data_IF_830167796185
#
_entry.id   IF_830167796185
#
_cell.length_a   1.000
_cell.length_b   1.000
_cell.length_c   1.000
_cell.angle_alpha   90.00
_cell.angle_beta   90.00
_cell.angle_gamma   90.00
#
_symmetry.space_group_name_H-M   'P 1'
#
loop_
_entity.id
_entity.type
_entity.pdbx_description
1 polymer ?
#
# COMPACT_ATOMS: atom_id res chain seq x y z
N UNK A 1 28.15 -11.44 -13.09
CA UNK A 1 28.57 -11.42 -11.82
C UNK A 1 27.85 -11.40 -10.60
N UNK A 2 26.86 -12.01 -10.81
CA UNK A 2 25.48 -11.68 -9.54
C UNK A 2 26.01 -12.08 -8.42
N UNK A 3 25.44 -10.98 -7.64
CA UNK A 3 26.48 -11.11 -6.34
C UNK A 3 25.89 -11.76 -5.30
N UNK A 4 26.34 -13.18 -4.74
CA UNK A 4 25.54 -14.11 -3.96
C UNK A 4 24.78 -13.61 -2.55
N UNK A 5 24.76 -12.31 -2.19
CA UNK A 5 24.34 -11.91 -1.22
C UNK A 5 23.30 -11.35 -1.56
N UNK A 6 22.42 -10.99 -2.75
CA UNK A 6 21.47 -10.28 -2.68
C UNK A 6 19.91 -11.51 -3.07
N UNK A 7 20.49 -12.93 -3.18
CA UNK A 7 19.27 -13.79 -3.54
C UNK A 7 18.60 -14.00 -2.41
N UNK A 8 19.36 -14.51 -1.57
CA UNK A 8 18.69 -14.69 -0.01
C UNK A 8 17.59 -13.64 0.36
N UNK A 9 18.53 -12.43 0.39
CA UNK A 9 16.79 -11.15 0.80
C UNK A 9 15.73 -11.15 -0.38
N UNK A 10 15.93 -11.61 -1.68
CA UNK A 10 15.09 -11.79 -2.41
C UNK A 10 14.08 -13.00 -2.37
N UNK A 11 14.69 -14.12 -1.97
CA UNK A 11 14.01 -15.35 -1.47
C UNK A 11 13.56 -15.33 -0.76
N UNK A 12 13.81 -14.58 0.78
CA UNK A 12 12.64 -14.18 1.90
C UNK A 12 12.48 -13.65 1.76
N UNK A 13 12.27 -12.46 0.71
CA UNK A 13 10.94 -11.60 0.53
C UNK A 13 9.75 -12.09 -0.17
N UNK A 14 10.16 -12.84 -1.03
CA UNK A 14 8.86 -13.49 -1.72
C UNK A 14 8.34 -14.52 -0.63
N UNK A 15 9.15 -15.35 0.32
CA UNK A 15 8.38 -16.46 1.33
C UNK A 15 7.55 -15.92 2.44
N UNK A 16 8.21 -14.38 2.81
CA UNK A 16 7.40 -13.50 3.11
C UNK A 16 5.83 -13.06 2.87
N UNK A 17 6.07 -12.80 1.82
CA UNK A 17 5.00 -12.72 0.61
C UNK A 17 3.57 -13.54 0.98
N UNK A 18 4.01 -14.64 0.40
CA UNK A 18 3.57 -15.93 0.43
C UNK A 18 2.55 -16.52 1.78
N UNK A 19 3.53 -15.89 2.75
CA UNK A 19 3.18 -16.49 4.34
C UNK A 19 1.84 -15.67 4.38
N UNK A 20 2.24 -14.23 4.06
CA UNK A 20 1.43 -12.96 4.22
C UNK A 20 0.00 -13.21 3.10
N UNK A 21 0.43 -13.73 1.80
CA UNK A 21 -1.07 -14.02 1.36
C UNK A 21 -1.49 -15.06 1.61
N UNK A 22 -0.83 -16.44 2.20
CA UNK A 22 -1.86 -17.48 2.74
C UNK A 22 -2.64 -16.98 3.88
N UNK A 23 -2.11 -16.06 4.40
CA UNK A 23 -2.82 -15.62 5.79
C UNK A 23 -3.78 -14.41 5.46
N UNK A 24 -3.82 -13.54 4.81
CA UNK A 24 -5.00 -12.93 4.38
C UNK A 24 -5.97 -13.78 3.20
N UNK A 25 -5.42 -14.79 2.61
CA UNK A 25 -6.74 -15.66 1.98
C UNK A 25 -6.88 -16.15 3.63
N UNK A 26 -6.52 -17.29 4.07
CA UNK A 26 -7.51 -17.79 5.11
C UNK A 26 -8.65 -16.55 6.23
N UNK A 27 -7.91 -15.51 6.08
CA UNK A 27 -8.61 -14.45 7.11
C UNK A 27 -9.69 -14.10 6.31
N UNK A 28 -9.74 -13.87 5.05
CA UNK A 28 -10.64 -13.43 3.64
C UNK A 28 -12.28 -15.26 4.02
N UNK A 29 -11.20 -16.07 4.37
CA UNK A 29 -12.09 -17.40 4.34
C UNK A 29 -13.08 -17.31 5.38
N UNK A 30 -12.48 -17.52 6.37
CA UNK A 30 -13.08 -17.01 8.39
C UNK A 30 -14.15 -16.11 7.97
N UNK A 31 -14.43 -15.03 7.16
CA UNK A 31 -15.41 -13.99 6.95
C UNK A 31 -16.61 -14.43 6.44
N UNK A 32 -16.61 -15.61 6.01
CA UNK A 32 -17.72 -16.48 5.23
C UNK A 32 -19.18 -16.75 6.17
N UNK A 33 -18.47 -16.60 7.46
CA UNK A 33 -19.44 -17.02 8.94
C UNK A 33 -20.54 -15.53 9.17
N UNK A 34 -19.69 -14.25 8.50
CA UNK A 34 -20.11 -13.05 9.08
C UNK A 34 -21.18 -12.85 8.25
N UNK A 35 -21.88 -11.80 9.13
CA UNK A 35 -23.13 -11.36 8.14
C UNK A 35 -22.65 -10.23 7.42
N UNK A 36 -21.78 -9.60 7.38
CA UNK A 36 -21.51 -8.98 5.80
C UNK A 36 -19.83 -9.39 5.46
N UNK A 37 -19.94 -10.88 5.37
CA UNK A 37 -18.82 -11.37 4.63
C UNK A 37 -18.30 -10.96 3.31
N UNK A 38 -19.29 -10.55 2.11
CA UNK A 38 -18.82 -9.89 0.99
C UNK A 38 -17.95 -8.86 1.04
N UNK A 39 -18.09 -8.01 2.16
CA UNK A 39 -17.20 -6.79 2.43
C UNK A 39 -15.94 -6.95 2.73
N UNK A 40 -16.26 -8.02 3.50
CA UNK A 40 -14.82 -8.43 4.34
C UNK A 40 -14.02 -9.67 3.58
N UNK A 41 -14.47 -10.21 2.73
CA UNK A 41 -13.89 -11.44 1.81
C UNK A 41 -13.10 -10.73 0.65
N UNK A 42 -13.80 -9.34 0.24
CA UNK A 42 -13.27 -8.98 -0.79
C UNK A 42 -11.91 -8.02 0.03
N UNK A 43 -11.99 -7.18 0.91
CA UNK A 43 -11.10 -6.54 1.70
C UNK A 43 -10.19 -6.91 2.29
N UNK A 44 -9.88 -8.85 2.34
CA UNK A 44 -8.53 -9.04 2.91
C UNK A 44 -8.16 -10.29 1.21
N UNK A 45 -9.10 -10.64 0.23
CA UNK A 45 -8.84 -10.81 -1.06
C UNK A 45 -8.07 -10.27 -1.85
N UNK A 46 -8.13 -9.05 -2.28
CA UNK A 46 -7.73 -7.82 -2.85
C UNK A 46 -6.15 -8.32 -2.46
N UNK A 47 -5.37 -7.76 -1.12
CA UNK A 47 -4.22 -7.85 -0.60
C UNK A 47 -4.03 -9.70 -0.57
N UNK A 48 -4.59 -10.52 -0.27
CA UNK A 48 -3.87 -11.75 -0.56
C UNK A 48 -3.64 -12.04 -2.17
N UNK A 49 -4.01 -11.93 -3.01
CA UNK A 49 -3.82 -11.40 -4.83
C UNK A 49 -2.80 -10.30 -4.40
N UNK A 50 -2.95 -9.48 -4.10
CA UNK A 50 -1.73 -8.19 -4.45
C UNK A 50 -0.44 -9.23 -3.94
N UNK A 51 0.03 -9.44 -2.48
CA UNK A 51 0.59 -10.32 -2.28
C UNK A 51 1.32 -11.43 -2.78
N UNK A 52 0.56 -12.02 -3.55
CA UNK A 52 0.74 -13.40 -4.30
C UNK A 52 1.24 -13.00 -5.61
N UNK A 53 1.07 -12.12 -6.18
CA UNK A 53 1.37 -11.47 -7.60
C UNK A 53 3.14 -11.00 -7.15
N UNK A 54 3.54 -10.72 -6.29
CA UNK A 54 4.77 -9.92 -5.73
C UNK A 54 5.74 -11.39 -5.43
N UNK A 55 5.31 -12.50 -5.38
CA UNK A 55 5.97 -13.75 -5.11
C UNK A 55 5.96 -14.69 -6.69
N UNK A 56 5.06 -14.16 -7.13
CA UNK A 56 5.07 -14.78 -8.68
C UNK A 56 6.43 -14.17 -9.66
N UNK A 57 6.22 -12.70 -9.42
CA UNK A 57 7.23 -11.78 -10.16
C UNK A 57 7.25 -10.70 -9.18
N UNK A 58 8.33 -10.45 -8.69
CA UNK A 58 8.90 -9.30 -7.85
C UNK A 58 8.66 -7.73 -8.66
N UNK A 59 9.04 -7.95 -9.80
CA UNK A 59 9.16 -6.57 -10.51
C UNK A 59 7.69 -6.08 -10.84
N UNK A 60 6.60 -6.56 -10.34
CA UNK A 60 5.31 -6.09 -10.59
C UNK A 60 5.04 -4.87 -9.53
N UNK A 61 5.62 -5.09 -8.54
CA UNK A 61 5.45 -3.62 -7.85
C UNK A 61 5.75 -2.33 -8.72
N UNK A 62 6.95 -2.41 -9.39
CA UNK A 62 6.91 -1.40 -10.30
C UNK A 62 5.80 -1.30 -11.18
N UNK A 63 4.56 -1.90 -11.45
CA UNK A 63 3.60 -1.41 -12.54
C UNK A 63 2.74 -0.53 -12.01
N UNK A 64 2.60 -0.06 -12.90
CA UNK A 64 1.44 1.16 -12.88
C UNK A 64 0.03 0.67 -12.34
N UNK A 65 -0.35 -0.68 -12.84
CA UNK A 65 -1.64 -1.31 -12.28
C UNK A 65 -1.61 -1.89 -10.68
N UNK A 66 -0.71 -2.24 -10.67
CA UNK A 66 -0.18 -3.11 -8.96
C UNK A 66 -0.24 -1.36 -7.97
N UNK A 67 0.23 -0.49 -8.40
CA UNK A 67 0.37 0.57 -7.61
C UNK A 67 -0.87 1.12 -7.41
N UNK A 68 -1.56 1.18 -8.27
CA UNK A 68 -2.95 2.28 -8.51
C UNK A 68 -3.51 1.17 -7.42
N UNK A 69 -3.89 -0.05 -7.50
CA UNK A 69 -4.63 -1.36 -7.03
C UNK A 69 -4.42 -1.12 -4.98
N UNK A 70 -3.19 -1.43 -5.22
CA UNK A 70 -2.61 -0.94 -3.77
C UNK A 70 -2.64 0.08 -3.09
N UNK A 71 -2.97 1.37 -3.94
CA UNK A 71 -3.27 2.61 -3.11
C UNK A 71 -4.78 3.04 -2.88
N UNK A 72 -5.54 2.69 -4.12
CA UNK A 72 -6.64 2.96 -3.68
C UNK A 72 -7.00 1.73 -2.54
N UNK A 73 -6.80 0.63 -2.47
CA UNK A 73 -7.18 -0.27 -1.66
C UNK A 73 -6.73 0.27 -0.09
N UNK A 74 -5.26 1.22 -0.11
CA UNK A 74 -4.50 1.16 1.23
C UNK A 74 -5.78 2.43 1.74
N UNK A 75 -6.22 3.05 0.91
CA UNK A 75 -6.79 4.30 1.06
C UNK A 75 -8.14 4.09 1.36
N UNK A 76 -8.62 2.98 0.72
CA UNK A 76 -10.52 2.71 1.65
C UNK A 76 -10.16 1.56 2.62
N UNK A 77 -9.56 1.13 2.76
CA UNK A 77 -8.55 0.22 4.50
C UNK A 77 -8.57 1.46 5.36
N UNK A 78 -7.90 2.32 5.03
CA UNK A 78 -7.29 3.37 5.80
C UNK A 78 -8.66 4.43 6.26
N UNK A 79 -10.15 4.27 5.72
CA UNK A 79 -10.84 5.13 5.90
C UNK A 79 -12.13 4.48 7.03
N UNK A 80 -11.92 2.69 6.55
CA UNK A 80 -12.55 1.98 7.65
C UNK A 80 -11.85 1.97 8.69
N UNK A 81 -10.67 1.19 8.80
CA UNK A 81 -10.08 1.75 10.04
C UNK A 81 -9.95 2.89 10.40
N UNK A 82 -10.06 4.42 10.12
CA UNK A 82 -10.81 4.98 10.88
C UNK A 82 -12.22 5.06 12.05
N UNK A 83 -12.98 4.44 10.83
CA UNK A 83 -14.14 4.27 11.35
C UNK A 83 -14.62 3.47 12.50
N UNK A 84 -13.98 2.32 11.85
CA UNK A 84 -13.47 1.11 13.03
C UNK A 84 -13.04 1.75 14.38
N UNK A 85 -11.90 2.33 14.29
CA UNK A 85 -11.08 2.59 15.11
C UNK A 85 -11.73 3.86 15.83
N UNK A 86 -12.84 4.55 15.54
CA UNK A 86 -13.38 5.66 16.68
C UNK A 86 -14.34 5.19 17.18
N UNK A 87 -15.09 3.90 16.46
CA UNK A 87 -16.49 3.10 17.27
C UNK A 87 -15.84 2.20 18.66
N UNK A 88 -15.16 1.91 18.40
CA UNK A 88 -14.19 0.67 19.04
C UNK A 88 -13.60 1.47 20.50
N UNK A 89 -13.14 2.60 19.81
CA UNK A 89 -12.98 3.77 21.47
C UNK A 89 -14.24 4.24 21.65
N UNK A 90 -15.30 4.88 21.00
CA UNK A 90 -16.20 5.38 21.87
C UNK A 90 -16.99 4.26 22.78
N UNK A 91 -16.73 3.11 22.34
CA UNK A 91 -17.18 1.83 23.13
C UNK A 91 -16.12 0.97 24.09
N UNK A 92 -15.89 1.36 23.97
CA UNK A 92 -14.42 1.26 25.45
C UNK A 92 -14.44 -0.48 25.47
N UNK A 93 -14.55 -1.22 24.72
CA UNK A 93 -13.90 -2.35 24.41
C UNK A 93 -12.65 -2.54 24.63
N UNK A 94 -12.48 -3.41 25.86
CA UNK A 94 -11.54 -3.81 26.50
C UNK A 94 -10.52 -4.96 26.07
N UNK A 95 -11.15 -5.93 25.38
CA UNK A 95 -10.45 -6.99 24.43
C UNK A 95 -10.90 -6.96 23.21
N UNK A 96 -9.90 -6.69 22.60
CA UNK A 96 -9.91 -5.95 20.97
C UNK A 96 -9.90 -7.39 20.32
N UNK A 97 -8.83 -8.13 20.90
CA UNK A 97 -9.07 -9.62 20.04
C UNK A 97 -10.31 -10.43 20.09
N UNK A 98 -11.15 -10.46 20.75
CA UNK A 98 -11.98 -11.67 21.00
C UNK A 98 -13.11 -11.12 20.59
N UNK A 99 -13.32 -9.74 20.59
CA UNK A 99 -14.86 -8.88 19.43
C UNK A 99 -14.72 -9.55 17.46
N UNK A 100 -15.44 -9.71 17.15
CA UNK A 100 -15.55 -9.28 16.01
C UNK A 100 -15.13 -8.04 15.37
N UNK A 101 -15.81 -7.24 15.64
CA UNK A 101 -15.13 -5.68 14.73
C UNK A 101 -13.35 -5.38 15.35
N UNK A 102 -12.97 -5.93 16.67
CA UNK A 102 -11.49 -5.75 17.02
C UNK A 102 -10.74 -6.68 16.02
N UNK A 103 -10.75 -7.76 15.83
CA UNK A 103 -10.32 -8.69 14.42
C UNK A 103 -10.12 -8.11 13.04
N UNK A 104 -11.57 -7.40 13.11
CA UNK A 104 -11.35 -6.63 11.51
C UNK A 104 -10.81 -5.63 11.55
N UNK A 105 -10.66 -4.84 12.79
CA UNK A 105 -9.76 -3.52 12.97
C UNK A 105 -8.16 -3.80 12.81
N UNK A 106 -7.73 -4.63 13.64
CA UNK A 106 -6.98 -5.35 13.50
C UNK A 106 -5.82 -6.03 12.13
N UNK A 107 -6.91 -6.52 11.31
CA UNK A 107 -6.95 -7.39 9.96
C UNK A 107 -6.27 -6.10 8.71
N UNK A 108 -7.36 -4.92 8.87
CA UNK A 108 -7.40 -4.49 7.98
C UNK A 108 -6.10 -3.24 8.30
N UNK A 109 -5.97 -3.12 9.25
CA UNK A 109 -4.36 -1.77 10.20
C UNK A 109 -3.58 -3.52 9.37
N UNK A 110 -3.30 -4.60 9.45
CA UNK A 110 -2.38 -5.23 9.12
C UNK A 110 -2.13 -5.06 7.65
N UNK A 111 -3.34 -5.32 6.95
CA UNK A 111 -3.26 -4.98 5.54
C UNK A 111 -2.72 -3.77 5.08
N UNK A 112 -3.19 -2.75 5.36
CA UNK A 112 -2.76 -1.00 5.56
C UNK A 112 -1.05 -1.18 5.27
N UNK A 113 -0.29 -1.71 6.68
CA UNK A 113 0.65 -1.69 7.04
C UNK A 113 1.38 -2.26 5.89
N UNK A 114 1.00 -3.78 5.40
CA UNK A 114 2.03 -4.70 4.56
C UNK A 114 2.07 -4.70 2.96
N UNK A 115 0.69 -3.74 2.87
CA UNK A 115 0.78 -3.16 1.17
C UNK A 115 1.64 -1.91 1.60
N UNK A 116 1.84 -0.91 2.58
CA UNK A 116 2.97 0.08 2.58
C UNK A 116 4.19 -0.74 2.41
N UNK A 117 4.39 -1.82 3.13
CA UNK A 117 5.74 -2.04 3.40
C UNK A 117 6.11 -2.30 1.38
N UNK A 118 4.97 -3.56 0.65
CA UNK A 118 4.69 -3.99 -0.76
C UNK A 118 5.48 -2.88 -1.13
N UNK A 119 4.85 -1.43 -0.72
CA UNK A 119 4.98 -0.39 -2.10
C UNK A 119 6.42 0.80 -1.99
N UNK A 120 6.80 0.45 -1.05
CA UNK A 120 7.97 1.24 -0.17
C UNK A 120 9.66 0.13 -0.45
N UNK A 121 9.65 -1.07 -0.30
CA UNK A 121 10.23 -1.96 -1.06
C UNK A 121 10.84 -2.03 -2.29
N UNK A 122 9.57 -1.78 -3.15
CA UNK A 122 10.63 -1.73 -4.85
C UNK A 122 10.95 -0.40 -4.94
N UNK A 123 11.16 0.36 -4.14
CA UNK A 123 11.73 1.64 -4.16
C UNK A 123 13.07 1.90 -3.82
N UNK A 124 13.32 1.24 -2.52
CA UNK A 124 14.73 0.71 -1.64
C UNK A 124 15.63 -0.14 -2.58
N UNK A 125 15.47 -0.98 -3.79
CA UNK A 125 16.17 -1.68 -4.66
C UNK A 125 17.12 -0.51 -5.66
N UNK A 126 16.97 0.60 -5.20
CA UNK A 126 17.76 1.08 -6.63
C UNK A 126 18.06 3.07 -5.80
N UNK A 127 19.05 2.96 -5.04
CA UNK A 127 19.63 4.67 -4.62
C UNK A 127 20.84 5.22 -6.49
N UNK A 128 20.38 4.19 -7.20
CA UNK A 128 21.55 4.48 -8.70
C UNK A 128 21.20 3.89 -9.71
N UNK A 129 20.02 4.54 -9.78
CA UNK A 129 19.77 4.72 -11.88
C UNK A 129 18.16 6.01 -12.09
N UNK A 130 18.81 7.01 -11.82
CA UNK A 130 17.38 8.33 -12.39
C UNK A 130 18.83 9.39 -12.74
N UNK A 131 19.66 8.93 -13.60
CA UNK A 131 20.82 9.63 -14.63
C UNK A 131 20.45 8.65 -15.86
N UNK A 132 19.86 9.20 -17.05
CA UNK A 132 19.79 9.33 -18.51
C UNK A 132 18.72 8.08 -18.67
N UNK A 133 17.84 8.54 -19.71
CA UNK A 133 16.95 7.44 -20.53
C UNK A 133 15.37 8.30 -20.71
N UNK A 134 15.47 9.13 -21.65
CA UNK A 134 14.11 10.08 -22.10
C UNK A 134 13.13 9.20 -22.91
N UNK A 135 11.85 9.47 -22.28
CA UNK A 135 10.92 9.45 -23.40
C UNK A 135 9.13 8.98 -22.88
N UNK A 136 8.83 10.37 -22.81
CA UNK A 136 7.41 10.68 -22.98
C UNK A 136 6.28 9.58 -22.34
N UNK A 137 5.70 9.86 -21.19
CA UNK A 137 4.26 10.28 -20.95
C UNK A 137 3.99 11.05 -20.07
N UNK A 138 3.72 12.27 -20.79
CA UNK A 138 2.92 13.14 -20.00
C UNK A 138 1.42 13.38 -18.68
N UNK A 139 1.64 13.41 -17.91
CA UNK A 139 0.59 13.98 -17.05
C UNK A 139 1.02 14.81 -16.04
N UNK A 140 0.62 16.26 -17.10
CA UNK A 140 0.49 17.43 -16.43
C UNK A 140 -0.63 17.70 -15.23
N UNK A 141 -0.46 17.63 -13.71
CA UNK A 141 -1.19 18.70 -12.97
C UNK A 141 -1.00 19.86 -12.62
N UNK A 142 -1.42 20.91 -13.50
CA UNK A 142 -1.46 22.71 -12.89
C UNK A 142 -1.33 22.67 -11.44
N UNK A 143 -0.72 23.34 -10.93
CA UNK A 143 -0.87 24.98 -10.30
C UNK A 143 -1.22 24.61 -9.07
N UNK A 144 -0.41 25.21 -8.20
CA UNK A 144 -0.32 26.20 -6.73
C UNK A 144 0.89 26.78 -6.68
N UNK A 145 1.93 27.37 -7.38
CA UNK A 145 3.07 28.43 -6.99
C UNK A 145 2.45 29.74 -6.31
N UNK A 146 2.31 29.60 -4.68
CA UNK A 146 1.98 30.99 -3.83
C UNK A 146 3.73 31.24 -3.60
N UNK A 147 3.95 31.98 -4.73
CA UNK A 147 5.05 33.37 -4.48
C UNK A 147 4.97 34.11 -3.58
N UNK A 148 5.28 35.06 -2.72
CA UNK A 148 5.70 36.07 -2.13
C UNK A 148 7.24 36.28 -2.50
N UNK A 149 6.95 38.04 -2.91
CA UNK A 149 8.00 38.74 -2.80
C UNK A 149 9.36 38.43 -3.21
N UNK A 150 9.65 39.03 -4.22
CA UNK A 150 10.66 40.38 -4.29
C UNK A 150 11.07 40.79 -5.61
N UNK A 151 11.41 42.47 -5.84
CA UNK A 151 12.15 42.49 -7.10
C UNK A 151 11.73 42.86 -8.56
N UNK A 152 10.92 43.65 -8.19
CA UNK A 152 10.32 44.23 -9.42
C UNK A 152 11.60 45.21 -9.81
N UNK A 153 12.53 45.63 -10.89
CA UNK A 153 13.38 46.67 -11.13
C UNK A 153 13.53 46.66 -12.82
N UNK A 154 12.75 47.42 -13.27
CA UNK A 154 13.18 47.74 -14.92
C UNK A 154 11.71 48.69 -15.47
N UNK A 155 11.75 49.84 -15.11
CA UNK A 155 10.93 50.25 -15.25
C UNK A 155 11.81 51.47 -16.43
N UNK A 156 11.83 50.75 -17.98
CA UNK A 156 11.55 51.26 -19.41
C UNK A 156 11.22 52.09 -18.95
N UNK A 157 11.16 53.20 -19.30
CA UNK A 157 10.03 54.68 -20.25
C UNK A 157 10.86 54.82 -21.08
N UNK A 158 10.55 55.25 -22.40
CA UNK A 158 10.88 55.60 -23.30
C UNK A 158 9.94 57.15 -22.99
#
# INVERSE_FOLDING_TARGET
>A
MTNKSTVPFQVVWRVCNLFMSLFFALASYVQINDPDAVLWMIAYAVPAGLCFSICCQQQITETLLWRRIADLHVLVASTFVFILGWNLYKEKITNIFQQEEGREFSGLLLTVFWLLVCRHSGRCCWPFQAVDGCGNHCISIHHMDLLPHQHRAEIKLA
#
